data_IF_662863560608
#
_entry.id   IF_662863560608
#
_cell.length_a   1.000
_cell.length_b   1.000
_cell.length_c   1.000
_cell.angle_alpha   90.00
_cell.angle_beta   90.00
_cell.angle_gamma   90.00
#
_symmetry.space_group_name_H-M   'P 1'
#
loop_
_entity.id
_entity.type
_entity.pdbx_description
1 polymer ?
#
# COMPACT_ATOMS: atom_id res chain seq x y z
N UNK A 1 2.63 -4.16 30.99
CA UNK A 1 3.15 -4.58 28.90
C UNK A 1 2.93 -3.29 28.45
N UNK A 2 4.19 -3.02 28.17
CA UNK A 2 4.42 -1.94 27.22
C UNK A 2 4.45 -2.28 25.81
N UNK A 3 3.20 -2.49 24.88
CA UNK A 3 3.09 -2.40 23.42
C UNK A 3 3.28 -1.24 23.02
N UNK A 4 4.72 -0.61 22.47
CA UNK A 4 4.91 0.12 21.55
C UNK A 4 4.83 -0.62 20.38
N UNK A 5 3.58 -0.19 19.74
CA UNK A 5 3.50 -0.59 18.42
C UNK A 5 3.84 0.39 17.35
N UNK A 6 5.24 0.27 16.42
CA UNK A 6 6.12 1.08 16.20
C UNK A 6 5.20 2.48 15.44
N UNK A 7 5.57 3.47 15.85
CA UNK A 7 5.13 4.89 15.96
C UNK A 7 6.30 5.04 14.25
N UNK A 8 6.15 5.00 13.17
CA UNK A 8 6.28 5.14 12.32
C UNK A 8 6.56 6.53 11.63
N UNK A 9 7.85 7.12 11.67
CA UNK A 9 8.00 8.91 11.27
C UNK A 9 8.10 8.65 9.87
N UNK A 10 7.09 9.13 8.96
CA UNK A 10 7.56 9.49 7.35
C UNK A 10 7.34 10.99 7.18
N UNK A 11 8.21 11.12 6.02
CA UNK A 11 8.58 12.19 6.23
C UNK A 11 7.62 13.17 5.07
N UNK A 12 7.25 14.40 4.99
CA UNK A 12 6.56 14.77 4.19
C UNK A 12 6.32 14.71 2.43
N UNK A 13 7.35 14.32 2.11
CA UNK A 13 7.67 13.86 0.72
C UNK A 13 6.93 12.36 0.56
N UNK A 14 7.39 11.51 1.77
CA UNK A 14 7.00 9.59 1.61
C UNK A 14 5.22 10.01 2.19
N UNK A 15 4.91 10.90 2.99
CA UNK A 15 3.36 10.57 3.04
C UNK A 15 2.86 11.41 1.82
N UNK A 16 3.16 12.07 1.46
CA UNK A 16 2.47 12.35 -0.26
C UNK A 16 2.86 11.55 -1.20
N UNK A 17 4.04 10.62 -1.03
CA UNK A 17 4.29 9.65 -2.41
C UNK A 17 2.95 8.99 -1.90
N UNK A 18 2.93 8.52 -0.91
CA UNK A 18 1.48 7.16 -0.21
C UNK A 18 0.28 7.57 -0.67
N UNK A 19 -0.14 9.41 0.03
CA UNK A 19 -1.42 9.73 -1.04
C UNK A 19 -1.37 9.47 -2.35
N UNK A 20 -0.65 9.28 -2.94
CA UNK A 20 -0.87 9.38 -4.14
C UNK A 20 -0.74 7.72 -4.75
N UNK A 21 0.03 7.05 -3.65
CA UNK A 21 -0.43 5.99 -4.54
C UNK A 21 -1.84 5.06 -3.89
N UNK A 22 -2.25 5.61 -2.43
CA UNK A 22 -3.57 5.77 -2.02
C UNK A 22 -4.63 6.13 -3.70
N UNK A 23 -4.73 7.46 -4.08
CA UNK A 23 -5.41 7.65 -5.75
C UNK A 23 -5.59 6.45 -6.40
N UNK A 24 -4.51 5.99 -6.63
CA UNK A 24 -3.94 4.84 -7.74
C UNK A 24 -4.65 3.71 -7.23
N UNK A 25 -4.40 3.37 -6.03
CA UNK A 25 -5.13 2.03 -5.19
C UNK A 25 -6.89 2.35 -5.40
N UNK A 26 -7.49 3.71 -5.14
CA UNK A 26 -8.79 3.62 -5.62
C UNK A 26 -9.01 3.85 -6.59
N UNK A 27 -8.24 3.82 -8.26
CA UNK A 27 -8.66 4.05 -9.62
C UNK A 27 -8.22 2.19 -10.05
N UNK A 28 -7.15 1.80 -9.32
CA UNK A 28 -6.49 0.50 -9.89
C UNK A 28 -6.87 -1.07 -9.14
N UNK A 29 -7.43 -1.57 -9.64
CA UNK A 29 -7.63 -2.93 -8.45
C UNK A 29 -6.25 -3.52 -8.22
N UNK A 30 -5.30 -3.35 -8.89
CA UNK A 30 -4.68 -4.22 -9.03
C UNK A 30 -3.31 -3.52 -7.63
N UNK A 31 -3.57 -2.42 -7.54
CA UNK A 31 -2.97 -1.64 -6.35
C UNK A 31 -3.61 -1.55 -4.77
N UNK A 32 -5.02 -1.77 -5.15
CA UNK A 32 -5.73 -2.30 -3.80
C UNK A 32 -5.45 -3.41 -3.64
N UNK A 33 -5.24 -4.53 -4.35
CA UNK A 33 -4.64 -5.44 -4.16
C UNK A 33 -3.69 -5.76 -3.64
N UNK A 34 -2.61 -5.14 -4.18
CA UNK A 34 -1.21 -4.71 -3.25
C UNK A 34 -1.25 -4.04 -1.99
N UNK A 35 -2.11 -2.98 -2.04
CA UNK A 35 -2.06 -3.03 -0.11
C UNK A 35 -2.65 -3.34 0.60
N UNK A 36 -3.85 -4.39 0.06
CA UNK A 36 -4.39 -5.03 1.07
C UNK A 36 -3.43 -6.57 1.38
N UNK A 37 -2.97 -6.92 0.13
CA UNK A 37 -1.97 -8.09 0.76
C UNK A 37 -0.70 -7.83 2.08
N UNK A 38 -0.32 -6.50 1.47
CA UNK A 38 0.64 -5.77 2.54
C UNK A 38 0.30 -5.43 4.19
N UNK A 39 -1.42 -5.57 4.01
CA UNK A 39 -1.92 -6.07 5.44
C UNK A 39 -2.30 -6.78 5.71
N UNK A 40 -2.75 -8.03 4.51
CA UNK A 40 -2.48 -9.61 5.17
C UNK A 40 -2.55 -10.35 4.06
N UNK A 41 -1.33 -11.50 3.85
CA UNK A 41 -0.45 -12.19 2.81
C UNK A 41 -2.08 -12.87 2.74
N UNK A 42 -3.11 -12.87 2.74
CA UNK A 42 -3.79 -14.25 2.44
C UNK A 42 -4.81 -13.55 1.54
N UNK A 43 -4.56 -12.43 0.89
CA UNK A 43 -4.97 -11.80 0.08
C UNK A 43 -4.13 -11.64 -1.65
N UNK A 44 -4.66 -11.97 -2.87
CA UNK A 44 -3.92 -12.19 -3.78
C UNK A 44 -3.50 -10.64 -4.46
N UNK A 45 -2.17 -10.71 -5.07
CA UNK A 45 -1.72 -9.17 -5.52
C UNK A 45 -1.21 -9.96 -6.73
N UNK A 46 -1.38 -8.79 -7.49
CA UNK A 46 -0.75 -9.06 -9.20
C UNK A 46 0.32 -7.90 -9.11
N UNK A 47 1.85 -8.27 -8.52
CA UNK A 47 3.02 -7.25 -8.68
C UNK A 47 3.12 -6.82 -9.93
N UNK A 48 3.37 -7.79 -11.13
CA UNK A 48 4.04 -7.91 -12.39
C UNK A 48 2.88 -7.10 -12.85
N UNK A 49 1.38 -6.58 -12.66
CA UNK A 49 0.64 -5.02 -12.80
C UNK A 49 0.77 -3.80 -12.46
N UNK A 50 1.55 -3.73 -10.85
CA UNK A 50 1.91 -2.23 -10.43
C UNK A 50 3.24 -1.95 -10.94
N UNK A 51 4.24 -3.19 -11.28
CA UNK A 51 5.51 -2.53 -11.77
C UNK A 51 5.12 -2.17 -13.32
N UNK A 52 4.43 -3.15 -14.14
CA UNK A 52 4.36 -2.47 -15.31
C UNK A 52 3.81 -0.99 -15.52
N UNK A 53 2.80 -0.81 -14.36
CA UNK A 53 2.33 0.61 -14.61
C UNK A 53 2.96 1.33 -14.53
N UNK A 54 3.90 1.38 -12.94
CA UNK A 54 4.88 2.27 -12.58
C UNK A 54 5.84 2.80 -13.95
N UNK A 55 5.99 1.66 -15.12
CA UNK A 55 6.69 2.57 -15.86
C UNK A 55 6.29 3.13 -16.86
N UNK A 56 5.27 3.06 -16.96
CA UNK A 56 4.17 3.80 -17.85
C UNK A 56 4.01 4.99 -16.90
N UNK A 57 4.08 5.51 -15.86
CA UNK A 57 4.10 7.27 -15.10
C UNK A 57 5.43 7.78 -15.50
N UNK A 58 5.20 9.58 -15.16
CA UNK A 58 5.97 10.34 -15.84
C UNK A 58 6.66 11.09 -14.91
N UNK A 59 6.42 10.45 -13.72
CA UNK A 59 6.83 10.94 -12.26
C UNK A 59 7.42 9.61 -11.67
N UNK A 60 8.06 9.58 -10.50
CA UNK A 60 8.48 8.60 -9.80
C UNK A 60 7.49 8.69 -8.34
N UNK A 61 6.67 9.61 -8.10
CA UNK A 61 6.01 9.06 -6.58
C UNK A 61 5.63 7.96 -6.24
N UNK A 62 4.70 7.16 -7.60
CA UNK A 62 4.40 6.28 -7.51
C UNK A 62 5.55 5.09 -7.16
N UNK A 63 6.59 5.41 -8.16
CA UNK A 63 7.50 4.37 -7.77
C UNK A 63 8.10 4.07 -6.27
N UNK A 64 8.40 5.77 -5.72
CA UNK A 64 9.10 5.67 -4.34
C UNK A 64 8.18 5.23 -3.21
N UNK A 65 6.84 5.18 -3.90
CA UNK A 65 5.12 4.75 -2.74
C UNK A 65 5.63 3.79 -3.07
N UNK A 66 5.68 3.25 -3.56
CA UNK A 66 5.72 1.57 -4.21
C UNK A 66 6.97 0.84 -3.50
N UNK A 67 8.20 1.02 -3.49
CA UNK A 67 9.39 0.77 -2.86
C UNK A 67 9.53 0.87 -2.00
N UNK A 68 9.07 2.34 -1.11
CA UNK A 68 8.49 2.20 0.41
C UNK A 68 7.75 1.69 1.38
N UNK A 69 6.62 1.14 0.19
CA UNK A 69 5.47 0.26 0.98
C UNK A 69 6.45 -1.39 1.34
N UNK A 70 7.10 -1.63 0.30
CA UNK A 70 7.71 -2.92 0.45
C UNK A 70 8.88 -2.70 1.36
N UNK A 71 9.53 -1.96 1.43
CA UNK A 71 10.98 -1.82 2.74
C UNK A 71 9.75 -1.94 3.59
N UNK A 72 9.04 -1.00 4.12
CA UNK A 72 7.97 -1.33 5.59
C UNK A 72 7.69 -2.90 5.70
N UNK A 73 7.28 -3.56 5.01
CA UNK A 73 6.53 -4.38 4.80
C UNK A 73 7.83 -5.65 5.23
N UNK A 74 8.63 -5.51 4.11
CA UNK A 74 10.39 -5.82 4.96
C UNK A 74 10.78 -6.00 6.52
N UNK A 75 10.25 -4.72 7.13
CA UNK A 75 10.43 -5.13 8.51
C UNK A 75 9.36 -5.13 9.25
N UNK A 76 8.65 -5.81 8.55
CA UNK A 76 7.34 -6.35 9.32
C UNK A 76 6.13 -5.57 9.64
N UNK A 77 5.59 -4.28 8.98
CA UNK A 77 4.96 -3.23 9.07
C UNK A 77 3.70 -3.21 8.45
N UNK A 78 2.76 -3.66 8.48
CA UNK A 78 1.39 -3.71 8.07
C UNK A 78 1.09 -2.86 7.46
N UNK A 79 0.30 -2.69 6.16
CA UNK A 79 0.43 -1.11 5.09
C UNK A 79 -1.14 -0.41 6.18
N UNK A 80 -1.78 -0.93 6.78
CA UNK A 80 -2.37 -0.25 8.20
C UNK A 80 -1.93 0.41 8.95
N UNK A 81 -0.48 0.77 9.35
CA UNK A 81 -0.27 1.32 10.05
C UNK A 81 0.42 2.31 9.41
N UNK A 82 0.56 2.40 8.23
CA UNK A 82 1.15 3.90 8.03
C UNK A 82 0.14 4.59 6.82
N UNK A 83 -0.74 3.52 6.05
CA UNK A 83 -2.20 3.83 5.46
C UNK A 83 -3.49 4.42 6.06
N UNK A 84 -3.56 3.57 6.96
CA UNK A 84 -4.97 3.66 7.82
C UNK A 84 -5.34 2.43 7.81
N UNK A 85 -5.89 1.94 9.50
CA UNK A 85 -7.14 0.42 8.86
C UNK A 85 -8.09 1.00 8.20
N UNK A 86 -8.91 2.11 8.29
CA UNK A 86 -9.85 2.22 7.48
C UNK A 86 -9.87 2.73 6.22
N UNK A 87 -9.23 3.13 5.81
CA UNK A 87 -8.36 2.97 4.21
C UNK A 87 -8.04 1.92 3.77
N UNK A 88 -7.77 1.12 3.89
CA UNK A 88 -7.29 -0.67 3.83
C UNK A 88 -9.03 -1.62 3.48
N UNK A 89 -9.61 -1.32 4.73
CA UNK A 89 -11.08 -1.71 4.81
C UNK A 89 -12.09 -1.04 3.66
N UNK A 90 -11.89 -0.02 3.46
CA UNK A 90 -12.50 0.72 2.29
C UNK A 90 -12.37 0.15 1.06
N UNK A 91 -11.09 0.01 0.92
CA UNK A 91 -10.62 -1.28 -0.75
C UNK A 91 -10.84 -2.13 -0.35
N UNK A 92 -11.02 -3.24 0.50
CA UNK A 92 -11.54 -4.59 0.41
C UNK A 92 -12.72 -4.41 0.19
N UNK A 93 -13.99 -3.57 0.60
CA UNK A 93 -15.19 -3.35 0.09
C UNK A 93 -15.51 -2.94 -1.09
N UNK A 94 -14.78 -1.72 -1.68
CA UNK A 94 -14.64 -1.18 -2.66
C UNK A 94 -14.75 -2.37 -3.94
N UNK A 95 -13.38 -2.92 -3.91
CA UNK A 95 -12.95 -4.08 -5.10
C UNK A 95 -13.73 -5.65 -4.78
N UNK A 96 -14.44 -5.70 -3.75
CA UNK A 96 -14.95 -6.91 -3.11
C UNK A 96 -13.99 -7.82 -3.21
N UNK A 97 -12.53 -7.40 -2.69
CA UNK A 97 -11.19 -8.27 -2.43
C UNK A 97 -11.96 -9.78 -1.36
N UNK A 98 -11.35 -10.42 -1.49
CA UNK A 98 -11.23 -12.24 -1.38
C UNK A 98 -9.92 -12.74 -0.76
N UNK A 99 -9.65 -13.31 0.36
CA UNK A 99 -8.75 -14.23 1.17
C UNK A 99 -8.69 -15.59 -0.54
N UNK A 100 -7.51 -15.81 -0.35
CA UNK A 100 -7.09 -16.26 -2.30
C UNK A 100 -7.06 -17.88 -1.89
#
# INVERSE_FOLDING_TARGET
MIIIRNTIMLTDEQENDLEYLKDVAMRKKFYAEFVVNLYNDTFKCNIFACARYIRGESDDKLKKAFDLMLDLAMQGIESQEYLGRDFIKSLIKFYELRES
#
